data_IF_653254803587
#
_entry.id   IF_653254803587
#
_cell.length_a   1.000
_cell.length_b   1.000
_cell.length_c   1.000
_cell.angle_alpha   90.00
_cell.angle_beta   90.00
_cell.angle_gamma   90.00
#
_symmetry.space_group_name_H-M   'P 1'
#
loop_
_entity.id
_entity.type
_entity.pdbx_description
1 polymer ?
#
# COMPACT_ATOMS: atom_id res chain seq x y z
N UNK A 1 7.40 42.06 19.84
CA UNK A 1 8.65 42.70 19.60
C UNK A 1 9.45 40.92 19.55
N UNK A 2 9.94 40.55 18.55
CA UNK A 2 9.95 41.59 16.98
C UNK A 2 9.56 40.77 15.76
N UNK A 3 9.43 40.85 14.78
CA UNK A 3 8.53 40.39 13.62
C UNK A 3 9.99 40.98 12.71
N UNK A 4 10.18 39.94 11.67
CA UNK A 4 10.97 39.87 10.54
C UNK A 4 12.11 41.50 10.20
N UNK A 5 13.00 41.17 9.19
CA UNK A 5 13.09 40.38 8.05
C UNK A 5 14.46 40.10 7.83
N UNK A 6 14.18 39.02 6.88
CA UNK A 6 15.28 37.80 6.01
C UNK A 6 14.83 37.67 4.50
N UNK A 7 14.93 39.03 4.06
CA UNK A 7 13.99 39.71 2.83
C UNK A 7 15.43 40.44 1.77
N UNK A 8 16.53 40.00 1.97
CA UNK A 8 17.72 40.69 1.05
C UNK A 8 18.87 39.57 0.40
N UNK A 9 18.16 38.41 -0.21
CA UNK A 9 19.01 37.57 -1.01
C UNK A 9 18.58 37.17 -2.19
N UNK A 10 17.59 38.06 -2.89
CA UNK A 10 17.02 37.95 -4.55
C UNK A 10 17.44 38.75 -4.93
N UNK A 11 18.78 39.17 -5.59
CA UNK A 11 18.82 40.79 -6.28
C UNK A 11 20.25 40.72 -7.05
N UNK A 12 20.87 39.53 -7.30
CA UNK A 12 21.45 39.19 -8.25
C UNK A 12 21.82 37.84 -9.24
N UNK A 13 21.04 37.99 -9.93
CA UNK A 13 20.67 37.23 -11.58
C UNK A 13 19.91 37.56 -12.46
N UNK A 14 20.13 39.23 -12.32
CA UNK A 14 19.60 39.55 -13.70
C UNK A 14 20.40 40.69 -14.26
N UNK A 15 21.38 39.80 -15.25
CA UNK A 15 22.24 40.49 -16.64
C UNK A 15 23.02 39.05 -17.13
N UNK A 16 21.60 38.60 -18.68
CA UNK A 16 22.00 37.98 -19.36
C UNK A 16 21.97 38.72 -20.63
N UNK A 17 23.23 39.37 -21.32
CA UNK A 17 23.14 40.29 -22.30
C UNK A 17 22.85 39.20 -23.62
N UNK A 18 22.24 40.18 -24.28
CA UNK A 18 22.26 39.90 -25.82
C UNK A 18 23.14 40.20 -26.77
N UNK A 19 23.87 39.09 -27.41
CA UNK A 19 24.90 39.15 -28.49
C UNK A 19 23.71 38.91 -29.65
N UNK A 20 23.95 39.96 -31.02
CA UNK A 20 23.55 39.81 -32.08
C UNK A 20 24.75 40.05 -33.23
N UNK A 21 25.36 39.15 -34.11
CA UNK A 21 25.87 39.15 -35.20
C UNK A 21 26.43 38.09 -35.75
N UNK A 22 26.12 37.01 -36.88
CA UNK A 22 26.36 37.41 -37.84
C UNK A 22 25.99 36.66 -39.23
N UNK A 23 26.21 36.65 -40.56
CA UNK A 23 25.70 37.16 -41.65
C UNK A 23 25.23 36.09 -42.27
N UNK A 24 23.85 36.23 -43.25
CA UNK A 24 22.85 35.83 -44.44
C UNK A 24 24.32 35.05 -45.59
N UNK A 25 23.96 34.36 -45.97
CA UNK A 25 24.74 33.84 -47.59
C UNK A 25 23.66 33.51 -48.09
N UNK A 26 22.90 34.53 -49.16
CA UNK A 26 21.91 34.53 -50.38
C UNK A 26 22.39 33.29 -51.64
N UNK A 27 21.61 32.38 -51.77
CA UNK A 27 21.68 31.69 -53.13
C UNK A 27 20.47 31.97 -54.30
N UNK A 28 20.66 32.00 -55.50
CA UNK A 28 19.67 32.41 -56.33
C UNK A 28 18.91 31.40 -56.59
N UNK A 29 17.64 31.75 -57.08
CA UNK A 29 16.41 30.85 -57.53
C UNK A 29 17.36 30.12 -59.07
N UNK A 30 15.79 28.74 -59.21
CA UNK A 30 15.51 28.58 -60.43
C UNK A 30 13.70 27.92 -60.50
N UNK A 31 13.16 28.70 -60.99
CA UNK A 31 12.00 27.71 -62.18
C UNK A 31 11.30 27.29 -61.76
N UNK A 32 10.00 26.90 -61.56
CA UNK A 32 8.60 26.64 -61.60
C UNK A 32 8.46 25.82 -62.57
N UNK A 33 7.61 24.17 -61.48
CA UNK A 33 6.53 23.83 -62.20
C UNK A 33 5.55 23.05 -61.76
N UNK A 34 4.54 23.22 -62.12
CA UNK A 34 3.19 22.67 -61.14
C UNK A 34 3.22 21.56 -61.58
N UNK A 35 2.87 20.33 -60.28
CA UNK A 35 2.13 19.05 -60.25
C UNK A 35 1.44 18.96 -59.04
N UNK A 36 0.04 18.49 -59.22
CA UNK A 36 -1.25 18.21 -58.16
C UNK A 36 -0.36 17.11 -57.47
N UNK A 37 -0.64 17.08 -55.54
CA UNK A 37 -0.17 16.69 -55.04
C UNK A 37 -0.61 15.11 -54.65
N UNK A 38 0.02 14.28 -55.24
CA UNK A 38 -0.20 13.01 -55.25
C UNK A 38 0.21 12.54 -53.82
N UNK A 39 -0.90 12.45 -52.74
CA UNK A 39 -0.52 11.99 -51.20
C UNK A 39 0.40 10.33 -51.46
N UNK A 40 1.78 10.41 -51.35
CA UNK A 40 2.65 9.37 -51.44
C UNK A 40 2.48 9.55 -49.27
N UNK A 41 2.08 8.29 -49.18
CA UNK A 41 1.84 7.81 -47.66
C UNK A 41 3.43 7.69 -47.22
N UNK A 42 3.19 8.51 -45.84
CA UNK A 42 3.60 9.20 -45.43
C UNK A 42 4.74 7.77 -44.80
N UNK A 43 5.62 7.43 -44.66
CA UNK A 43 6.88 6.39 -44.67
C UNK A 43 6.82 7.21 -42.85
N UNK A 44 6.89 5.48 -42.37
CA UNK A 44 6.81 5.21 -41.16
C UNK A 44 7.80 5.51 -40.59
N UNK A 45 8.07 6.52 -39.11
CA UNK A 45 9.24 6.87 -38.80
C UNK A 45 9.49 5.53 -37.94
N UNK A 46 10.89 5.34 -38.05
CA UNK A 46 11.74 3.98 -37.79
C UNK A 46 11.24 3.81 -36.08
N UNK A 47 10.91 4.76 -35.63
CA UNK A 47 10.07 3.89 -34.13
C UNK A 47 8.73 3.61 -34.39
N UNK A 48 7.97 4.21 -35.50
CA UNK A 48 6.57 3.21 -35.56
C UNK A 48 7.17 1.69 -36.32
N UNK A 49 8.36 1.39 -37.20
CA UNK A 49 8.65 0.58 -37.24
C UNK A 49 9.29 -0.21 -36.09
N UNK A 50 9.63 -0.14 -35.08
CA UNK A 50 10.43 -0.59 -34.62
C UNK A 50 9.17 -1.12 -33.12
N UNK A 51 8.19 -0.37 -33.04
CA UNK A 51 6.91 -0.64 -32.23
C UNK A 51 5.79 -1.43 -32.98
N UNK A 52 5.99 -1.81 -34.64
CA UNK A 52 5.36 -2.67 -35.07
C UNK A 52 6.02 -3.97 -34.95
N UNK A 53 7.20 -4.13 -35.05
CA UNK A 53 7.95 -5.35 -35.36
C UNK A 53 7.84 -5.80 -33.71
N UNK A 54 7.73 -5.29 -32.27
CA UNK A 54 8.06 -5.23 -31.19
C UNK A 54 6.25 -6.12 -30.98
N UNK A 55 5.59 -5.36 -31.22
CA UNK A 55 3.74 -5.71 -31.31
C UNK A 55 4.00 -7.02 -32.27
N UNK A 56 4.34 -7.57 -33.35
CA UNK A 56 4.65 -8.67 -34.16
C UNK A 56 5.25 -9.82 -33.21
N UNK A 57 6.58 -9.34 -32.91
CA UNK A 57 7.32 -10.29 -31.50
C UNK A 57 6.13 -10.69 -30.22
N UNK A 58 5.63 -9.74 -29.93
CA UNK A 58 5.13 -10.02 -28.98
C UNK A 58 3.58 -11.14 -29.00
N UNK A 59 3.09 -10.78 -29.95
CA UNK A 59 2.44 -11.72 -30.79
C UNK A 59 2.64 -12.91 -30.71
N UNK A 60 3.66 -13.17 -31.56
CA UNK A 60 4.55 -14.25 -32.09
C UNK A 60 4.85 -15.43 -30.55
N UNK A 61 5.68 -14.26 -29.80
CA UNK A 61 6.20 -14.95 -28.48
C UNK A 61 5.53 -15.17 -27.60
N UNK A 62 4.52 -13.82 -26.88
CA UNK A 62 3.51 -14.61 -26.04
C UNK A 62 3.22 -16.03 -25.56
N UNK A 63 3.49 -16.84 -24.91
CA UNK A 63 2.94 -18.09 -24.62
C UNK A 63 1.42 -18.24 -24.66
N UNK A 64 1.17 -18.98 -25.28
CA UNK A 64 -0.53 -19.25 -25.42
C UNK A 64 -0.90 -19.73 -23.89
N UNK A 65 -2.40 -18.57 -23.27
CA UNK A 65 -1.81 -17.47 -21.88
C UNK A 65 -2.23 -18.98 -20.89
N UNK A 66 -1.24 -18.99 -20.28
CA UNK A 66 -1.36 -19.75 -19.48
C UNK A 66 -2.21 -19.57 -18.33
N UNK A 67 -3.37 -20.57 -18.36
CA UNK A 67 -4.05 -20.18 -17.83
C UNK A 67 -4.18 -20.51 -16.21
N UNK A 68 -4.17 -19.64 -15.29
CA UNK A 68 -3.90 -19.37 -13.85
C UNK A 68 -5.24 -20.23 -13.77
N UNK A 69 -4.86 -21.56 -13.12
CA UNK A 69 -6.35 -22.33 -12.62
C UNK A 69 -6.85 -21.91 -12.08
N UNK A 70 -7.93 -21.90 -11.52
CA UNK A 70 -9.04 -21.00 -11.04
C UNK A 70 -9.15 -21.22 -9.83
N UNK A 71 -8.49 -20.14 -8.62
CA UNK A 71 -8.50 -20.10 -7.30
C UNK A 71 -9.42 -21.43 -6.60
N UNK A 72 -8.98 -22.60 -6.21
CA UNK A 72 -9.79 -23.46 -5.70
C UNK A 72 -10.78 -23.19 -4.67
N UNK A 73 -11.92 -22.99 -4.91
CA UNK A 73 -13.21 -23.13 -3.45
C UNK A 73 -12.01 -23.13 -2.76
N UNK A 74 -13.21 -22.90 -1.52
CA UNK A 74 -12.37 -22.40 -0.53
C UNK A 74 -13.17 -24.11 0.16
N UNK A 75 -12.24 -24.88 1.01
CA UNK A 75 -12.60 -26.33 1.19
C UNK A 75 -14.04 -25.68 2.39
N UNK A 76 -15.17 -27.08 1.93
CA UNK A 76 -16.34 -26.23 3.09
C UNK A 76 -15.82 -27.08 3.92
N UNK A 77 -14.85 -27.73 4.39
CA UNK A 77 -14.98 -28.52 5.46
C UNK A 77 -15.42 -27.49 7.15
N UNK A 78 -16.21 -27.88 7.63
CA UNK A 78 -16.01 -27.07 8.84
C UNK A 78 -15.13 -26.81 9.39
N UNK A 79 -14.64 -25.46 10.10
CA UNK A 79 -13.25 -25.41 10.78
C UNK A 79 -13.14 -25.65 12.47
N UNK A 80 -14.83 -25.94 12.76
CA UNK A 80 -14.97 -26.99 14.04
C UNK A 80 -15.75 -28.27 13.50
N UNK A 81 -15.00 -28.91 13.68
CA UNK A 81 -15.88 -29.96 13.38
C UNK A 81 -16.42 -30.80 14.85
N UNK A 82 -15.74 -30.89 15.73
CA UNK A 82 -16.39 -31.16 17.07
C UNK A 82 -15.99 -30.43 17.95
N UNK A 83 -17.37 -29.76 18.90
CA UNK A 83 -17.24 -28.60 20.07
C UNK A 83 -16.75 -29.20 21.07
N UNK A 84 -15.86 -30.13 21.36
CA UNK A 84 -15.14 -30.82 21.62
C UNK A 84 -13.30 -30.66 21.85
N UNK A 85 -13.44 -29.88 20.34
CA UNK A 85 -11.88 -29.59 19.79
C UNK A 85 -11.69 -28.44 20.71
N UNK A 86 -13.02 -27.07 21.15
CA UNK A 86 -13.21 -26.09 21.84
C UNK A 86 -12.27 -26.44 23.20
N UNK A 87 -12.49 -27.57 23.74
CA UNK A 87 -12.38 -27.96 25.35
C UNK A 87 -10.60 -28.46 25.10
N UNK A 88 -10.22 -29.13 24.09
CA UNK A 88 -8.48 -29.47 24.28
C UNK A 88 -7.62 -28.13 24.18
N UNK A 89 -6.74 -28.08 25.59
CA UNK A 89 -6.10 -26.60 25.83
C UNK A 89 -5.14 -26.65 24.73
N UNK A 90 -5.05 -25.05 24.55
CA UNK A 90 -3.94 -25.20 23.65
C UNK A 90 -4.07 -25.15 22.29
N UNK A 91 -5.43 -25.63 21.58
CA UNK A 91 -5.81 -25.53 20.23
C UNK A 91 -5.52 -23.84 19.42
N UNK A 92 -4.34 -23.75 19.00
CA UNK A 92 -4.31 -22.53 18.17
C UNK A 92 -4.52 -23.08 16.88
N UNK A 93 -5.84 -22.69 16.23
CA UNK A 93 -5.97 -22.69 14.67
C UNK A 93 -6.06 -21.45 13.77
N UNK A 94 -5.49 -21.87 13.08
CA UNK A 94 -5.09 -20.47 12.17
C UNK A 94 -5.77 -20.51 10.67
N UNK A 95 -6.96 -19.30 10.37
CA UNK A 95 -7.25 -19.19 9.59
C UNK A 95 -7.47 -18.12 8.55
N UNK A 96 -7.65 -17.88 7.34
CA UNK A 96 -7.63 -17.01 6.24
C UNK A 96 -8.58 -15.71 6.76
N UNK A 97 -8.48 -14.23 6.30
CA UNK A 97 -9.63 -13.32 6.73
C UNK A 97 -10.79 -13.88 6.17
N UNK A 98 -10.72 -14.40 5.12
CA UNK A 98 -11.84 -14.94 4.08
C UNK A 98 -12.72 -16.30 4.77
N UNK A 99 -12.33 -16.50 6.04
CA UNK A 99 -12.96 -17.75 6.81
C UNK A 99 -13.39 -17.51 7.93
N UNK A 100 -13.01 -15.76 8.30
CA UNK A 100 -13.51 -15.14 9.75
C UNK A 100 -14.98 -14.76 10.10
N UNK A 101 -15.38 -14.46 9.00
CA UNK A 101 -17.25 -14.75 8.96
C UNK A 101 -17.52 -16.01 9.46
N UNK A 102 -16.98 -17.36 8.50
CA UNK A 102 -17.64 -18.27 9.11
C UNK A 102 -17.11 -19.04 10.43
N UNK A 103 -15.49 -18.86 10.70
CA UNK A 103 -15.55 -19.16 12.36
C UNK A 103 -16.11 -18.80 13.07
N UNK A 104 -16.48 -17.05 12.92
CA UNK A 104 -17.20 -16.68 14.40
C UNK A 104 -18.59 -17.13 13.98
N UNK A 105 -19.42 -17.34 13.22
CA UNK A 105 -20.47 -17.88 12.68
C UNK A 105 -20.51 -19.47 13.68
N UNK A 106 -19.59 -20.30 12.94
CA UNK A 106 -19.55 -21.56 13.50
C UNK A 106 -19.70 -21.48 15.32
N UNK A 107 -18.88 -20.80 15.76
CA UNK A 107 -18.36 -20.26 17.39
C UNK A 107 -19.73 -19.29 17.97
N UNK A 108 -20.24 -18.87 17.27
CA UNK A 108 -21.86 -18.17 17.84
C UNK A 108 -22.94 -19.14 18.04
N UNK A 109 -23.06 -19.95 16.55
CA UNK A 109 -23.99 -21.15 16.62
C UNK A 109 -23.66 -22.24 17.70
N UNK A 110 -22.58 -22.60 18.35
CA UNK A 110 -22.31 -24.17 18.46
C UNK A 110 -22.00 -24.15 20.19
N UNK A 111 -22.15 -22.78 20.60
CA UNK A 111 -21.54 -22.14 21.86
C UNK A 111 -22.35 -21.04 22.70
N UNK A 112 -23.02 -21.68 23.54
CA UNK A 112 -23.93 -20.67 24.45
C UNK A 112 -22.88 -19.67 24.87
N UNK A 113 -22.16 -18.80 24.39
CA UNK A 113 -20.80 -17.93 24.55
C UNK A 113 -21.40 -16.27 25.01
N UNK A 114 -20.95 -15.56 25.80
CA UNK A 114 -20.93 -14.19 26.32
C UNK A 114 -19.61 -13.70 25.31
N UNK A 115 -20.17 -12.67 24.08
CA UNK A 115 -19.05 -11.79 23.75
C UNK A 115 -18.35 -10.79 24.13
N UNK A 116 -17.37 -10.53 23.77
CA UNK A 116 -16.83 -8.85 23.66
C UNK A 116 -15.59 -8.64 22.70
N UNK A 117 -15.52 -7.54 22.67
CA UNK A 117 -14.91 -7.13 21.17
C UNK A 117 -13.96 -5.99 21.73
N UNK A 118 -12.48 -6.48 20.67
CA UNK A 118 -11.78 -5.37 21.24
C UNK A 118 -11.19 -4.63 20.17
N UNK A 119 -10.20 -3.78 20.33
CA UNK A 119 -9.06 -3.61 19.37
C UNK A 119 -8.25 -5.00 18.53
N UNK A 120 -8.02 -6.29 19.15
CA UNK A 120 -7.88 -7.31 18.24
C UNK A 120 -8.39 -8.28 17.62
N UNK A 121 -9.36 -8.41 18.24
CA UNK A 121 -10.73 -9.19 17.90
C UNK A 121 -11.94 -9.70 18.86
N UNK A 122 -12.40 -10.63 19.07
CA UNK A 122 -13.25 -11.33 19.48
C UNK A 122 -12.82 -12.45 20.64
N UNK A 123 -13.54 -12.19 21.98
CA UNK A 123 -13.10 -12.61 23.32
C UNK A 123 -14.98 -13.37 23.62
N UNK A 124 -15.00 -14.74 23.60
CA UNK A 124 -16.09 -15.30 24.12
C UNK A 124 -15.85 -15.90 25.10
N UNK A 125 -16.23 -15.87 26.75
CA UNK A 125 -16.43 -16.49 27.64
C UNK A 125 -17.60 -17.45 27.70
N UNK A 126 -17.75 -18.69 28.93
CA UNK A 126 -18.87 -19.29 28.69
C UNK A 126 -19.50 -18.82 30.00
N UNK A 127 -21.31 -18.57 29.29
CA UNK A 127 -22.14 -18.10 30.76
C UNK A 127 -22.31 -18.61 32.22
N UNK A 128 -22.12 -19.92 31.76
CA UNK A 128 -22.25 -20.96 33.34
C UNK A 128 -21.12 -21.07 33.99
N UNK A 129 -19.78 -20.82 33.37
CA UNK A 129 -18.69 -20.55 34.15
C UNK A 129 -17.52 -19.50 34.24
N UNK A 130 -18.05 -18.37 33.46
CA UNK A 130 -17.57 -17.22 33.50
C UNK A 130 -16.11 -17.50 33.00
N UNK A 131 -15.59 -18.80 32.21
CA UNK A 131 -14.57 -19.02 31.98
C UNK A 131 -14.12 -18.40 30.49
N UNK A 132 -12.59 -17.74 29.90
CA UNK A 132 -12.98 -17.47 28.45
C UNK A 132 -12.21 -19.06 27.81
N UNK A 133 -13.60 -19.23 27.02
CA UNK A 133 -13.51 -20.88 26.14
C UNK A 133 -12.89 -20.59 24.49
N UNK A 134 -12.81 -18.90 24.14
CA UNK A 134 -12.30 -18.72 23.00
C UNK A 134 -11.82 -17.33 22.66
N UNK A 135 -10.94 -17.32 22.26
CA UNK A 135 -10.51 -15.74 21.74
C UNK A 135 -10.49 -16.20 20.59
N UNK A 136 -10.79 -15.74 19.76
CA UNK A 136 -10.63 -15.23 18.19
C UNK A 136 -9.94 -13.72 17.73
N UNK A 137 -8.64 -13.74 17.55
CA UNK A 137 -7.98 -12.82 16.86
C UNK A 137 -8.30 -12.30 15.26
N UNK A 138 -8.78 -11.33 15.17
CA UNK A 138 -9.03 -11.09 14.04
C UNK A 138 -7.53 -10.26 13.17
N UNK A 139 -7.52 -10.55 11.85
CA UNK A 139 -6.59 -10.02 10.66
C UNK A 139 -6.65 -8.75 11.34
N UNK A 140 -5.77 -8.03 10.89
CA UNK A 140 -5.67 -6.57 10.92
C UNK A 140 -6.55 -6.11 9.89
N UNK A 141 -6.35 -6.66 8.32
CA UNK A 141 -7.27 -6.09 7.75
C UNK A 141 -8.53 -5.91 8.03
N UNK A 142 -8.83 -6.65 8.63
CA UNK A 142 -10.54 -7.19 9.37
C UNK A 142 -11.31 -6.02 11.21
N UNK A 143 -9.93 -5.38 11.50
CA UNK A 143 -9.42 -5.35 12.92
C UNK A 143 -10.79 -3.77 12.11
N UNK A 144 -11.77 -3.93 13.29
CA UNK A 144 -12.90 -3.37 13.34
C UNK A 144 -12.46 -1.27 13.65
N UNK A 145 -12.65 -0.30 12.75
CA UNK A 145 -12.18 0.96 13.06
C UNK A 145 -13.15 1.57 13.77
N UNK A 146 -12.51 2.65 15.01
CA UNK A 146 -13.51 3.44 15.76
C UNK A 146 -13.92 4.46 14.57
N UNK A 147 -15.33 4.56 14.25
CA UNK A 147 -15.64 5.56 14.04
C UNK A 147 -15.10 7.22 14.29
N UNK A 148 -15.40 8.41 13.48
CA UNK A 148 -14.87 9.91 14.33
C UNK A 148 -15.99 9.99 15.29
N UNK A 149 -17.32 9.41 15.51
CA UNK A 149 -17.59 9.06 17.19
C UNK A 149 -17.51 9.08 18.24
N UNK A 150 -16.35 7.79 17.85
CA UNK A 150 -15.62 7.00 19.05
C UNK A 150 -16.76 5.61 19.34
N UNK A 151 -17.59 5.20 18.54
CA UNK A 151 -17.95 3.48 18.52
C UNK A 151 -17.28 2.56 17.61
N UNK A 152 -17.13 1.82 18.04
CA UNK A 152 -16.25 0.47 17.16
C UNK A 152 -17.48 -0.46 16.67
N UNK A 153 -17.18 -0.41 15.44
CA UNK A 153 -18.30 -0.95 14.63
C UNK A 153 -18.41 -2.22 14.43
N UNK A 154 -17.91 -2.83 15.26
CA UNK A 154 -17.87 -3.73 15.72
C UNK A 154 -18.61 -4.69 16.83
N UNK A 155 -20.05 -4.59 16.57
CA UNK A 155 -21.23 -4.61 17.78
C UNK A 155 -20.62 -6.27 18.05
N UNK A 156 -21.90 -7.17 18.42
CA UNK A 156 -21.87 -8.23 18.68
C UNK A 156 -21.22 -9.50 17.00
N UNK A 157 -20.88 -10.13 17.69
CA UNK A 157 -19.84 -11.15 16.54
C UNK A 157 -21.06 -11.45 15.30
N UNK A 158 -22.32 -11.17 15.34
CA UNK A 158 -23.54 -11.50 14.49
C UNK A 158 -23.79 -9.99 13.83
N UNK A 159 -23.21 -8.99 13.84
CA UNK A 159 -23.72 -7.28 13.37
C UNK A 159 -22.13 -7.37 12.36
N UNK A 160 -20.75 -7.86 13.22
CA UNK A 160 -19.84 -7.98 12.69
C UNK A 160 -19.36 -9.17 11.32
N UNK A 161 -20.32 -10.05 11.09
CA UNK A 161 -20.41 -11.15 10.25
C UNK A 161 -21.34 -10.27 9.24
N UNK A 162 -22.39 -10.19 9.62
CA UNK A 162 -23.01 -9.34 8.48
C UNK A 162 -22.68 -8.23 7.89
N UNK A 163 -21.75 -7.46 8.77
CA UNK A 163 -21.15 -6.49 7.96
C UNK A 163 -20.00 -6.92 6.75
N UNK A 164 -19.66 -8.09 7.32
CA UNK A 164 -18.48 -8.45 6.51
C UNK A 164 -19.10 -9.29 5.23
N UNK A 165 -20.40 -9.42 5.11
CA UNK A 165 -21.20 -10.41 4.08
C UNK A 165 -22.11 -9.65 3.56
N UNK A 166 -22.11 -8.94 3.80
CA UNK A 166 -23.53 -7.49 3.11
C UNK A 166 -25.04 -8.15 3.94
N UNK A 167 -24.83 -8.76 4.35
CA UNK A 167 -25.76 -9.21 4.99
C UNK A 167 -26.14 -11.24 4.03
N UNK A 168 -25.20 -11.53 3.13
CA UNK A 168 -25.13 -12.95 2.64
C UNK A 168 -24.74 -13.49 3.63
N UNK A 169 -25.34 -14.58 3.71
CA UNK A 169 -25.04 -16.19 4.29
C UNK A 169 -23.16 -16.35 5.14
N UNK A 170 -23.12 -16.69 5.76
CA UNK A 170 -21.43 -16.48 6.18
C UNK A 170 -20.96 -17.76 5.80
N UNK A 171 -21.24 -18.87 5.18
CA UNK A 171 -20.76 -20.18 5.00
C UNK A 171 -20.73 -20.22 3.56
N UNK A 172 -21.40 -19.05 2.55
CA UNK A 172 -21.69 -19.25 1.05
C UNK A 172 -21.64 -18.23 0.30
N UNK A 173 -21.39 -17.05 1.23
CA UNK A 173 -21.46 -15.35 0.59
C UNK A 173 -20.34 -15.14 0.67
N UNK A 174 -20.22 -14.27 0.10
CA UNK A 174 -18.65 -12.77 -0.58
C UNK A 174 -17.96 -12.23 0.69
N UNK A 175 -17.10 -12.71 1.28
CA UNK A 175 -16.76 -12.19 2.52
C UNK A 175 -15.91 -11.07 1.87
N UNK A 176 -16.19 -9.76 2.32
CA UNK A 176 -15.68 -8.55 1.77
C UNK A 176 -14.39 -7.71 2.92
N UNK A 177 -13.33 -7.20 2.73
CA UNK A 177 -12.65 -6.67 3.46
C UNK A 177 -12.34 -5.19 3.23
N UNK A 178 -13.02 -4.62 2.04
CA UNK A 178 -12.98 -3.51 2.04
C UNK A 178 -11.87 -2.64 0.50
N UNK A 179 -11.75 -1.49 0.71
CA UNK A 179 -10.37 -0.77 0.14
C UNK A 179 -9.44 -0.29 1.06
N UNK A 180 -7.97 -1.10 0.69
CA UNK A 180 -6.67 -0.70 1.55
C UNK A 180 -5.86 -0.30 1.00
N UNK A 181 -5.31 0.71 1.26
CA UNK A 181 -3.96 1.56 0.89
C UNK A 181 -2.94 0.99 1.95
N UNK A 182 -1.45 0.34 0.87
CA UNK A 182 -0.50 -0.33 1.25
C UNK A 182 0.90 0.36 1.42
N UNK A 183 1.35 1.05 1.99
CA UNK A 183 2.79 2.26 1.25
C UNK A 183 4.02 1.66 1.93
N UNK A 184 4.66 1.05 1.53
CA UNK A 184 6.09 0.69 1.62
C UNK A 184 7.15 2.02 1.12
N UNK A 185 7.77 2.48 2.22
CA UNK A 185 8.49 3.45 2.13
C UNK A 185 10.04 3.29 2.88
N UNK A 186 11.02 3.43 1.67
CA UNK A 186 12.72 3.83 2.41
C UNK A 186 13.31 5.29 2.02
N UNK A 187 14.11 5.26 2.35
CA UNK A 187 15.34 6.43 1.81
C UNK A 187 15.46 6.16 0.08
N UNK A 188 15.26 5.13 -0.44
CA UNK A 188 15.47 5.17 -2.07
C UNK A 188 14.69 4.44 -3.00
N UNK A 189 13.71 3.83 -2.20
CA UNK A 189 11.96 3.31 -2.85
C UNK A 189 10.93 3.46 -1.79
N UNK A 190 10.07 3.70 -3.04
CA UNK A 190 8.86 3.65 -2.55
C UNK A 190 7.84 2.53 -3.25
N UNK A 191 7.30 1.73 -2.57
CA UNK A 191 6.15 0.57 -2.98
C UNK A 191 4.65 1.17 -2.30
N UNK A 192 3.68 1.82 -3.32
CA UNK A 192 2.51 2.00 -2.97
C UNK A 192 1.78 1.32 -3.66
N UNK A 193 0.62 0.61 -3.07
CA UNK A 193 -0.33 -0.35 -3.56
C UNK A 193 -1.76 -0.16 -3.18
N UNK A 194 -2.89 -0.24 -3.89
CA UNK A 194 -4.56 -0.40 -3.44
C UNK A 194 -4.76 -1.44 -3.48
N UNK A 195 -5.38 -1.78 -2.70
CA UNK A 195 -6.18 -3.54 -2.60
C UNK A 195 -7.53 -3.41 -2.76
N UNK A 196 -7.86 -3.68 -3.24
CA UNK A 196 -10.08 -3.84 -3.32
C UNK A 196 -10.41 -5.44 -3.03
N UNK A 197 -11.02 -6.04 -1.97
CA UNK A 197 -11.37 -7.67 -1.41
C UNK A 197 -10.34 -8.24 -2.16
N UNK A 198 -9.43 -8.36 -1.26
CA UNK A 198 -8.26 -9.20 -1.56
C UNK A 198 -7.20 -8.52 -2.89
N UNK A 199 -7.78 -7.99 -3.82
CA UNK A 199 -7.49 -8.05 -5.10
C UNK A 199 -6.13 -7.02 -5.43
N UNK A 200 -5.57 -6.86 -5.91
CA UNK A 200 -4.22 -5.37 -5.91
C UNK A 200 -4.91 -4.63 -7.44
N UNK A 201 -5.76 -3.62 -6.89
CA UNK A 201 -6.28 -2.86 -7.87
C UNK A 201 -5.27 -1.73 -8.55
N UNK A 202 -4.16 -1.38 -8.22
CA UNK A 202 -3.22 -0.07 -7.93
C UNK A 202 -2.11 -1.00 -7.75
N UNK A 203 -1.04 -0.51 -8.57
CA UNK A 203 0.67 -0.24 -7.53
C UNK A 203 1.49 0.54 -8.15
N UNK A 204 2.58 1.31 -7.79
CA UNK A 204 3.51 1.47 -8.27
C UNK A 204 4.63 1.94 -7.51
N UNK A 205 5.41 1.17 -7.96
CA UNK A 205 6.93 1.05 -7.51
C UNK A 205 7.75 2.51 -8.21
N UNK A 206 8.38 3.34 -7.29
CA UNK A 206 8.98 4.39 -7.53
C UNK A 206 10.60 4.67 -6.64
N UNK A 207 11.71 4.55 -7.60
CA UNK A 207 12.50 4.26 -7.16
C UNK A 207 13.39 5.90 -7.13
N UNK A 208 14.67 6.25 -6.24
CA UNK A 208 15.49 7.44 -6.55
C UNK A 208 17.12 6.67 -6.66
N UNK A 209 18.14 7.21 -7.25
CA UNK A 209 18.86 7.03 -6.95
C UNK A 209 19.62 7.76 -6.17
N UNK A 210 19.85 7.54 -4.62
CA UNK A 210 20.07 8.25 -3.65
C UNK A 210 21.47 7.44 -2.57
N UNK A 211 21.94 6.79 -2.61
CA UNK A 211 22.85 6.18 -2.86
C UNK A 211 23.85 5.55 -3.27
N UNK A 212 25.30 5.91 -2.69
CA UNK A 212 26.60 5.14 -3.02
C UNK A 212 26.63 3.95 -2.98
N UNK A 213 26.73 3.14 -4.25
CA UNK A 213 26.58 1.59 -3.98
C UNK A 213 27.49 1.40 -3.37
N UNK A 214 28.76 2.04 -2.70
CA UNK A 214 29.87 0.77 -1.81
C UNK A 214 29.82 1.81 -0.53
N UNK A 215 29.31 2.67 0.22
CA UNK A 215 28.66 2.98 1.57
C UNK A 215 27.46 3.14 1.61
N UNK A 216 26.91 2.42 2.58
CA UNK A 216 25.34 2.25 2.85
C UNK A 216 25.21 3.20 4.02
N UNK A 217 25.30 4.49 4.05
CA UNK A 217 25.04 5.59 4.88
C UNK A 217 24.02 6.31 4.24
N UNK A 218 22.87 6.07 5.17
CA UNK A 218 21.53 6.79 4.93
C UNK A 218 22.29 8.92 4.87
N UNK A 219 22.30 9.86 3.77
CA UNK A 219 22.68 10.62 3.78
C UNK A 219 21.85 12.04 4.34
N UNK A 220 20.18 11.18 4.22
CA UNK A 220 19.41 12.56 5.30
C UNK A 220 19.89 13.03 6.19
N UNK A 221 20.41 12.02 7.04
CA UNK A 221 20.95 12.34 8.52
C UNK A 221 22.40 13.43 8.56
N UNK A 222 22.81 13.52 7.54
CA UNK A 222 24.24 14.51 7.43
C UNK A 222 23.84 15.59 6.67
N UNK A 223 22.92 16.07 5.81
CA UNK A 223 22.30 17.41 5.45
C UNK A 223 21.73 17.86 6.08
N UNK A 224 20.39 17.58 7.15
CA UNK A 224 19.85 17.98 7.91
C UNK A 224 20.58 19.04 9.21
N UNK A 225 22.04 17.89 9.93
CA UNK A 225 22.66 18.57 10.91
C UNK A 225 23.75 19.50 10.23
N UNK A 226 23.68 20.14 8.99
CA UNK A 226 24.52 21.23 8.95
C UNK A 226 25.49 21.36 7.87
N UNK A 227 25.74 19.76 8.04
CA UNK A 227 26.83 19.35 7.09
C UNK A 227 26.34 19.61 5.69
N UNK A 228 26.81 20.53 4.56
CA UNK A 228 26.39 21.61 3.65
C UNK A 228 26.84 19.57 2.46
N UNK A 229 26.29 20.04 1.73
CA UNK A 229 26.79 19.13 0.71
C UNK A 229 28.47 19.26 0.18
N UNK A 230 29.34 18.81 0.75
CA UNK A 230 30.61 19.27 0.21
C UNK A 230 31.17 18.66 -1.37
N UNK A 231 30.37 17.94 -1.91
CA UNK A 231 31.07 17.50 -2.93
C UNK A 231 29.62 17.66 -4.18
N UNK A 232 29.92 17.78 -5.15
CA UNK A 232 28.83 17.74 -6.52
C UNK A 232 27.76 16.51 -6.64
N UNK A 233 28.85 15.33 -6.16
CA UNK A 233 27.59 13.67 -5.76
C UNK A 233 26.79 14.09 -4.44
N UNK A 234 27.76 14.74 -3.76
CA UNK A 234 26.19 14.66 -2.66
C UNK A 234 25.38 15.46 -2.76
N UNK A 235 25.63 16.59 -3.57
CA UNK A 235 24.45 17.82 -4.11
C UNK A 235 23.01 16.83 -4.83
N UNK A 236 23.79 16.42 -5.55
CA UNK A 236 23.30 15.12 -6.73
C UNK A 236 22.06 14.80 -6.13
N UNK A 237 22.86 13.51 -4.98
CA UNK A 237 21.58 12.87 -4.66
C UNK A 237 20.61 13.16 -3.83
N UNK A 238 21.24 14.47 -2.92
CA UNK A 238 20.25 15.13 -1.88
C UNK A 238 19.03 15.46 -2.91
N UNK A 239 19.20 16.58 -4.14
CA UNK A 239 18.54 16.64 -5.04
C UNK A 239 17.57 15.43 -5.71
N UNK A 240 18.23 14.15 -5.64
CA UNK A 240 17.14 13.39 -6.21
C UNK A 240 16.26 12.10 -5.39
N UNK A 241 16.78 12.61 -3.89
CA UNK A 241 15.71 12.20 -2.58
C UNK A 241 15.09 12.96 -2.64
N UNK A 242 15.15 14.60 -2.80
CA UNK A 242 14.23 15.42 -2.96
C UNK A 242 13.05 15.17 -4.52
N UNK A 243 13.35 14.82 -5.39
CA UNK A 243 12.57 14.43 -6.75
C UNK A 243 11.97 13.12 -6.24
N UNK A 244 12.44 11.76 -5.68
CA UNK A 244 12.11 10.58 -4.74
C UNK A 244 10.25 11.17 -4.41
N UNK A 245 10.77 12.40 -2.80
CA UNK A 245 9.59 12.33 -2.81
C UNK A 245 8.86 12.87 -2.73
N UNK A 246 8.52 13.79 -3.95
CA UNK A 246 7.80 15.01 -4.53
C UNK A 246 7.42 13.99 -5.55
N UNK A 247 8.07 12.79 -6.07
CA UNK A 247 6.98 11.74 -7.19
C UNK A 247 5.96 11.33 -6.25
N UNK A 248 6.37 10.53 -4.90
CA UNK A 248 5.81 9.67 -4.04
C UNK A 248 4.26 10.57 -3.76
N UNK A 249 4.74 12.12 -3.17
CA UNK A 249 3.72 12.71 -2.92
C UNK A 249 2.46 13.06 -4.09
N UNK A 250 2.97 13.13 -4.99
CA UNK A 250 2.27 13.46 -6.34
C UNK A 250 1.32 12.34 -6.99
N UNK A 251 1.79 11.01 -6.89
CA UNK A 251 1.43 9.94 -7.22
C UNK A 251 0.24 9.50 -6.08
N UNK A 252 0.55 9.80 -5.06
CA UNK A 252 -0.49 9.82 -3.95
C UNK A 252 -1.93 11.15 -3.86
N UNK A 253 -1.50 11.67 -4.49
CA UNK A 253 -2.08 12.54 -4.92
C UNK A 253 -2.93 12.32 -6.20
N UNK A 254 -2.04 11.72 -6.97
CA UNK A 254 -3.47 11.03 -8.88
C UNK A 254 -3.83 10.11 -7.79
N UNK A 255 -3.63 9.81 -7.02
CA UNK A 255 -4.95 8.71 -6.58
C UNK A 255 -5.48 8.79 -5.12
N UNK A 256 -6.10 10.85 -4.86
CA UNK A 256 -6.78 11.06 -4.28
C UNK A 256 -8.41 10.29 -4.01
N UNK A 257 -8.88 9.89 -5.30
CA UNK A 257 -10.42 9.47 -5.30
C UNK A 257 -10.81 8.19 -4.41
N UNK A 258 -9.06 7.29 -4.95
CA UNK A 258 -9.01 5.48 -4.63
C UNK A 258 -8.89 6.19 -3.29
N UNK A 259 -8.02 6.88 -2.70
CA UNK A 259 -7.16 6.64 -1.10
C UNK A 259 -8.41 7.03 -0.11
N UNK A 260 -9.51 8.13 -1.22
CA UNK A 260 -10.52 8.53 0.03
C UNK A 260 -11.61 7.24 0.08
N UNK A 261 -11.65 6.43 -0.90
CA UNK A 261 -12.32 5.06 -0.33
C UNK A 261 -12.09 4.23 -0.09
N UNK A 262 -10.61 4.37 0.27
CA UNK A 262 -9.89 3.17 1.22
C UNK A 262 -10.40 3.33 2.69
N UNK A 263 -10.93 1.82 3.13
CA UNK A 263 -11.77 2.12 4.49
C UNK A 263 -10.17 2.35 5.72
N UNK A 264 -9.16 1.12 5.48
CA UNK A 264 -7.80 1.27 5.80
C UNK A 264 -6.32 1.18 4.93
N UNK A 265 -5.76 2.46 5.94
CA UNK A 265 -4.28 2.89 5.30
C UNK A 265 -3.53 2.51 5.75
N UNK A 266 -2.37 1.74 5.46
CA UNK A 266 -0.72 1.22 5.97
C UNK A 266 0.24 1.86 5.68
N UNK A 267 1.23 2.20 6.48
CA UNK A 267 2.61 2.54 6.58
C UNK A 267 3.76 2.09 6.97
N UNK A 268 4.57 1.69 6.28
CA UNK A 268 5.73 1.92 6.67
C UNK A 268 6.97 3.13 6.62
N UNK A 269 8.27 2.86 6.33
CA UNK A 269 9.57 3.79 6.62
C UNK A 269 9.57 4.64 7.58
N UNK A 270 10.23 5.66 7.72
CA UNK A 270 10.60 6.47 9.05
C UNK A 270 10.36 7.66 8.95
N UNK A 271 10.10 7.95 10.23
CA UNK A 271 9.53 9.27 10.67
C UNK A 271 10.24 10.40 9.40
N UNK A 272 11.49 10.16 9.33
CA UNK A 272 12.15 11.23 8.44
C UNK A 272 11.85 11.06 7.35
N UNK A 273 11.52 9.99 6.39
CA UNK A 273 10.90 9.67 5.01
C UNK A 273 9.42 10.48 4.74
N UNK A 274 8.67 9.94 6.02
CA UNK A 274 7.56 10.81 6.31
C UNK A 274 7.35 11.81 6.32
N UNK A 275 8.20 12.94 6.77
CA UNK A 275 8.55 14.24 6.70
C UNK A 275 8.99 15.26 5.94
N UNK A 276 9.95 14.41 5.10
CA UNK A 276 10.22 14.70 3.74
C UNK A 276 8.81 14.66 2.55
N UNK A 277 8.19 13.63 2.66
CA UNK A 277 6.92 13.76 1.61
C UNK A 277 6.43 14.86 2.13
N UNK A 278 5.86 14.96 3.37
CA UNK A 278 4.89 16.27 3.90
C UNK A 278 5.31 17.25 3.61
N UNK A 279 6.86 17.00 3.80
CA UNK A 279 7.80 18.74 3.76
C UNK A 279 7.37 19.27 2.35
N UNK A 280 6.91 18.32 0.77
CA UNK A 280 7.08 18.90 -0.63
C UNK A 280 6.06 19.70 -0.48
N UNK A 281 6.07 20.97 -1.66
CA UNK A 281 5.18 21.95 -1.72
C UNK A 281 3.86 21.38 -1.95
N UNK A 282 3.76 20.17 -2.82
CA UNK A 282 2.34 19.49 -2.56
C UNK A 282 2.03 17.81 -1.97
N UNK A 283 1.75 17.95 -0.49
CA UNK A 283 1.70 17.16 -0.04
C UNK A 283 0.55 15.77 -0.20
N UNK A 284 0.93 14.55 0.01
CA UNK A 284 -0.23 14.04 0.34
C UNK A 284 -1.62 14.23 0.74
N UNK A 285 -2.43 13.56 -0.19
CA UNK A 285 -3.70 14.10 -0.06
C UNK A 285 -4.41 14.12 1.61
N UNK A 286 -3.71 12.57 2.26
CA UNK A 286 -4.18 12.20 3.63
C UNK A 286 -3.49 12.93 4.37
N UNK A 287 -3.86 13.64 5.58
CA UNK A 287 -3.50 14.05 6.23
C UNK A 287 -2.87 13.27 7.39
N UNK A 288 -1.49 13.71 7.99
CA UNK A 288 -0.39 12.61 8.80
C UNK A 288 -1.30 12.36 9.75
N UNK A 289 -1.66 12.57 10.50
CA UNK A 289 -2.50 12.70 11.64
C UNK A 289 -4.28 12.07 11.59
N UNK A 290 -4.33 11.31 10.00
CA UNK A 290 -5.23 11.01 9.77
C UNK A 290 -5.51 9.39 10.41
N UNK A 291 -6.70 9.23 11.37
CA UNK A 291 -6.34 8.14 12.24
C UNK A 291 -7.03 6.75 11.47
N UNK A 292 -6.64 6.80 9.86
CA UNK A 292 -6.89 5.53 9.22
C UNK A 292 -5.44 5.05 9.01
N UNK A 293 -4.50 6.12 8.83
CA UNK A 293 -2.79 5.36 9.09
C UNK A 293 -2.71 4.77 10.48
N UNK A 294 -2.64 3.45 9.86
CA UNK A 294 -1.98 2.21 10.90
C UNK A 294 -0.50 2.24 10.33
N UNK A 295 0.65 1.53 11.44
CA UNK A 295 1.86 1.37 10.82
C UNK A 295 1.64 -0.18 10.21
N UNK A 296 2.68 -0.59 9.42
CA UNK A 296 2.55 -1.63 9.04
C UNK A 296 3.41 -2.93 9.51
N UNK A 297 4.10 -2.46 10.45
CA UNK A 297 4.83 -3.55 11.62
C UNK A 297 5.32 -3.93 11.14
N UNK A 298 6.17 -3.77 9.48
CA UNK A 298 7.06 -4.57 8.64
C UNK A 298 8.42 -3.71 8.09
N UNK A 299 9.02 -3.74 8.37
CA UNK A 299 10.37 -3.21 8.12
C UNK A 299 10.61 -3.32 6.42
N UNK A 300 11.01 -2.52 5.66
CA UNK A 300 11.25 -2.88 4.27
C UNK A 300 12.45 -1.92 3.59
N UNK A 301 13.29 -2.54 3.24
CA UNK A 301 14.80 -2.01 3.02
C UNK A 301 14.47 -1.59 1.36
N UNK A 302 13.99 -2.08 0.72
CA UNK A 302 14.04 -1.93 -0.60
C UNK A 302 12.74 -1.78 -1.04
N UNK A 303 11.65 -1.37 -1.12
CA UNK A 303 9.98 -1.46 -1.39
C UNK A 303 10.11 -2.04 -2.98
N UNK A 304 9.65 -3.14 -2.95
CA UNK A 304 9.36 -3.74 -3.97
C UNK A 304 7.76 -4.09 -4.26
N UNK A 305 7.39 -4.48 -5.71
CA UNK A 305 6.24 -5.32 -5.74
C UNK A 305 6.14 -6.60 -4.70
N UNK A 306 7.16 -6.96 -4.74
CA UNK A 306 6.83 -8.42 -3.93
C UNK A 306 6.93 -8.07 -2.05
N UNK A 307 7.01 -7.03 -2.29
CA UNK A 307 7.41 -6.35 -0.61
C UNK A 307 6.30 -6.33 -0.14
N UNK A 308 5.75 -5.58 -1.06
CA UNK A 308 3.85 -4.66 -0.91
C UNK A 308 3.00 -6.15 -1.18
N UNK A 309 2.99 -7.38 -1.53
CA UNK A 309 2.37 -8.42 -1.82
C UNK A 309 2.91 -8.64 -0.17
N UNK A 310 3.67 -9.26 -0.05
CA UNK A 310 4.32 -10.02 1.03
C UNK A 310 3.23 -9.04 2.85
N UNK A 311 4.00 -7.70 2.32
CA UNK A 311 3.41 -6.86 3.02
C UNK A 311 1.33 -7.12 3.40
N UNK A 312 0.79 -7.53 2.24
CA UNK A 312 -0.70 -7.02 2.17
C UNK A 312 -0.83 -8.64 2.41
N UNK A 313 -0.17 -10.11 2.38
CA UNK A 313 -0.10 -11.04 2.61
C UNK A 313 -0.10 -10.88 4.98
N UNK A 314 0.99 -10.17 5.38
CA UNK A 314 1.03 -10.77 6.43
C UNK A 314 0.37 -9.46 6.79
N UNK A 315 -0.73 -8.47 6.46
CA UNK A 315 -2.13 -8.06 7.55
C UNK A 315 -2.93 -8.61 7.08
N UNK A 316 -3.41 -9.47 6.25
CA UNK A 316 -4.58 -10.51 5.46
C UNK A 316 -4.72 -11.67 6.19
N UNK A 317 -3.25 -12.35 6.32
CA UNK A 317 -3.40 -13.68 7.27
C UNK A 317 -2.81 -13.43 8.68
N UNK A 318 -1.62 -12.09 8.80
CA UNK A 318 -1.16 -12.01 10.20
C UNK A 318 0.37 -12.38 9.70
N UNK A 319 1.23 -11.81 10.42
CA UNK A 319 2.65 -12.55 10.37
C UNK A 319 2.92 -13.93 10.79
N UNK A 320 4.01 -14.58 10.53
CA UNK A 320 3.77 -15.68 11.33
C UNK A 320 3.77 -16.38 13.03
N UNK A 321 4.01 -15.38 13.57
CA UNK A 321 2.93 -14.87 15.00
C UNK A 321 1.78 -13.97 15.09
N UNK A 322 0.84 -13.97 14.57
CA UNK A 322 -0.46 -12.66 14.62
C UNK A 322 -1.11 -13.35 13.33
N UNK A 323 -1.53 -14.62 13.40
CA UNK A 323 -2.65 -15.09 12.69
C UNK A 323 -3.92 -15.33 13.28
N UNK A 324 -5.25 -14.89 12.70
CA UNK A 324 -6.24 -15.06 13.42
C UNK A 324 -6.13 -16.46 14.10
N UNK A 325 -6.21 -16.69 15.33
CA UNK A 325 -5.45 -17.85 16.34
C UNK A 325 -7.23 -17.70 17.16
N UNK A 326 -7.95 -18.98 16.55
CA UNK A 326 -9.17 -19.69 17.51
C UNK A 326 -7.54 -20.13 18.57
N UNK A 327 -7.61 -19.54 19.53
CA UNK A 327 -7.34 -19.86 20.96
C UNK A 327 -8.26 -20.90 21.76
N UNK A 328 -8.46 -21.97 21.80
CA UNK A 328 -9.13 -22.94 22.62
C UNK A 328 -8.81 -23.05 23.90
N UNK A 329 -9.44 -22.95 25.27
CA UNK A 329 -9.01 -23.66 26.53
C UNK A 329 -7.43 -22.66 27.20
N UNK A 330 -7.83 -21.71 28.08
CA UNK A 330 -6.98 -22.42 29.18
C UNK A 330 -7.82 -22.86 30.39
N UNK A 331 -6.62 -23.28 30.44
CA UNK A 331 -7.12 -24.64 32.17
C UNK A 331 -6.79 -23.26 32.94
N UNK A 332 -7.64 -23.39 33.98
CA UNK A 332 -6.97 -22.84 35.30
C UNK A 332 -6.39 -23.01 36.56
N UNK A 333 -5.47 -23.59 36.01
CA UNK A 333 -4.38 -23.98 36.21
C UNK A 333 -3.32 -22.85 37.16
N UNK A 334 -3.72 -21.11 37.41
CA UNK A 334 -3.08 -20.38 38.30
C UNK A 334 -3.83 -20.99 39.71
N UNK A 335 -2.96 -21.71 39.82
CA UNK A 335 -3.04 -22.24 41.44
C UNK A 335 -2.02 -20.98 42.38
N UNK A 336 -3.21 -20.53 43.65
CA UNK A 336 -2.25 -19.34 44.03
C UNK A 336 -1.10 -19.57 44.71
#
# INVERSE_FOLDING_TARGET
MLFRPLLQQISRAAAWKHNPATPLRQFCATRKLGGAPTQQPSALTPKQLADLEFEAWLASNLPAGKVVPAKPAIPQVPVIQDPSDLDKPKSRRRFSWAEAARVLHECTQKCDLAWKTDRSGFWATDKATGVISCEVVLPRILTPYKDAGGSWLAGDPASFIADLTDGEDPLTGKVRCGMQLITCLSHESAALGIWREGQLVRHKVIRGYTVRRTQGKAQLTYIQGGGGAKSKGSAIRAKEAIRLFHKIALKLREWKSEIAACNQVYASGTVRVWNAIYGTRKPPPLPRDDPRWRRLGIGVRLPRLPDLERAYNTISHGSDGNLCVLVSGLNNDTGL
#
